data_IF_305845784772
#
_entry.id   IF_305845784772
#
_cell.length_a   1.000
_cell.length_b   1.000
_cell.length_c   1.000
_cell.angle_alpha   90.00
_cell.angle_beta   90.00
_cell.angle_gamma   90.00
#
_symmetry.space_group_name_H-M   'P 1'
#
loop_
_entity.id
_entity.type
_entity.pdbx_description
1 polymer ?
#
# COMPACT_ATOMS: atom_id res chain seq x y z
N UNK A 1 4.90 -17.23 -14.13
CA UNK A 1 4.49 -17.98 -12.89
C UNK A 1 4.98 -16.51 -11.76
N UNK A 2 3.81 -16.41 -10.50
CA UNK A 2 4.23 -16.16 -9.27
C UNK A 2 4.72 -16.43 -8.32
N UNK A 3 6.77 -16.11 -8.24
CA UNK A 3 7.19 -16.95 -7.65
C UNK A 3 6.60 -17.46 -5.98
N UNK A 4 6.39 -18.42 -5.63
CA UNK A 4 5.97 -19.08 -4.39
C UNK A 4 6.03 -18.50 -3.09
N UNK A 5 6.96 -17.43 -3.24
CA UNK A 5 7.81 -16.69 -2.13
C UNK A 5 7.09 -15.57 -2.22
N UNK A 6 6.04 -15.56 -2.77
CA UNK A 6 4.61 -14.29 -3.06
C UNK A 6 3.85 -14.54 -2.63
N UNK A 7 3.51 -16.00 -2.51
CA UNK A 7 2.19 -16.43 -1.54
C UNK A 7 1.21 -16.71 -3.04
N UNK A 8 0.42 -16.74 -2.30
CA UNK A 8 -0.87 -17.72 -4.03
C UNK A 8 -1.06 -15.93 -4.54
N UNK A 9 -1.80 -16.31 -5.92
CA UNK A 9 -1.69 -15.28 -6.82
C UNK A 9 -2.74 -14.58 -5.94
N UNK A 10 -2.99 -13.05 -6.24
CA UNK A 10 -3.87 -12.05 -5.36
C UNK A 10 -5.54 -12.52 -6.33
N UNK A 11 -6.35 -12.50 -5.25
CA UNK A 11 -7.52 -12.31 -6.23
C UNK A 11 -7.95 -11.73 -7.05
N UNK A 12 -8.79 -11.67 -7.65
CA UNK A 12 -9.69 -10.44 -8.60
C UNK A 12 -10.09 -9.44 -7.32
N UNK A 13 -9.39 -7.96 -7.19
CA UNK A 13 -9.82 -7.60 -6.09
C UNK A 13 -11.15 -6.56 -6.82
N UNK A 14 -11.75 -6.47 -7.71
CA UNK A 14 -12.89 -5.89 -8.46
C UNK A 14 -14.02 -6.74 -7.75
N UNK A 15 -13.84 -8.60 -7.74
CA UNK A 15 -15.04 -9.34 -7.28
C UNK A 15 -15.01 -9.51 -6.41
N UNK A 16 -13.71 -9.09 -5.66
CA UNK A 16 -13.75 -10.01 -4.08
C UNK A 16 -13.37 -9.01 -3.05
N UNK A 17 -12.81 -8.05 -2.90
CA UNK A 17 -12.52 -6.90 -2.21
C UNK A 17 -13.08 -7.46 -0.71
N UNK A 18 -14.64 -7.34 -0.48
CA UNK A 18 -14.84 -7.77 0.43
C UNK A 18 -14.90 -8.87 1.32
N UNK A 19 -14.17 -9.83 0.40
CA UNK A 19 -13.61 -11.15 1.32
C UNK A 19 -12.14 -11.02 1.60
N UNK A 20 -11.63 -10.30 1.52
CA UNK A 20 -9.89 -9.88 1.81
C UNK A 20 -9.89 -9.62 3.33
N UNK A 21 -8.88 -10.79 3.46
CA UNK A 21 -8.39 -10.47 5.17
C UNK A 21 -7.29 -9.38 5.02
N UNK A 22 -7.17 -9.19 6.83
CA UNK A 22 -6.30 -7.51 6.76
C UNK A 22 -4.83 -8.16 6.02
N UNK A 23 -4.16 -9.19 6.28
CA UNK A 23 -3.10 -10.00 5.50
C UNK A 23 -3.24 -9.27 3.68
N UNK A 24 -4.01 -9.95 3.27
CA UNK A 24 -4.49 -9.80 1.77
C UNK A 24 -4.16 -8.46 1.58
N UNK A 25 -4.93 -7.58 1.98
CA UNK A 25 -5.36 -6.04 1.73
C UNK A 25 -3.46 -5.74 2.08
N UNK A 26 -2.76 -6.03 2.88
CA UNK A 26 -1.64 -5.62 3.28
C UNK A 26 -0.55 -5.83 2.35
N UNK A 27 -0.69 -6.95 1.74
CA UNK A 27 -0.16 -7.47 0.48
C UNK A 27 -0.58 -6.79 -1.03
N UNK A 28 -1.68 -6.60 -1.01
CA UNK A 28 -2.08 -5.73 -2.30
C UNK A 28 -1.87 -4.46 -2.05
N UNK A 29 -1.82 -3.80 -0.89
CA UNK A 29 -1.37 -2.61 -1.35
C UNK A 29 0.28 -2.27 -1.38
N UNK A 30 1.18 -2.86 -0.81
CA UNK A 30 2.34 -3.06 -0.50
C UNK A 30 3.02 -3.86 -1.92
N UNK A 31 2.23 -4.58 -2.85
CA UNK A 31 3.09 -5.36 -3.69
C UNK A 31 2.33 -5.02 -5.36
N UNK A 32 0.97 -4.72 -4.93
CA UNK A 32 0.20 -5.14 -6.38
C UNK A 32 -0.25 -3.73 -6.64
N UNK A 33 -0.34 -2.90 -6.05
CA UNK A 33 -0.93 -1.56 -5.79
C UNK A 33 -0.77 -0.93 -6.95
N UNK A 34 1.02 -0.09 -6.60
CA UNK A 34 1.84 0.74 -7.35
C UNK A 34 1.78 0.10 -9.15
N UNK A 35 2.45 -1.40 -9.31
CA UNK A 35 2.54 -1.70 -10.59
C UNK A 35 1.29 -2.09 -11.30
N UNK A 36 0.07 -1.78 -10.60
CA UNK A 36 -1.21 -2.19 -11.14
C UNK A 36 -1.83 -0.86 -11.31
N UNK A 37 -1.69 0.33 -11.03
CA UNK A 37 -2.15 1.92 -11.01
C UNK A 37 -1.33 2.50 -12.31
N UNK A 38 0.09 2.47 -12.04
CA UNK A 38 1.03 2.96 -12.75
C UNK A 38 0.36 2.97 -14.44
N UNK A 39 0.51 3.90 -14.44
CA UNK A 39 -0.53 4.98 -16.28
C UNK A 39 -2.06 4.43 -16.31
N UNK A 40 -2.76 3.96 -15.21
CA UNK A 40 -4.28 4.05 -15.18
C UNK A 40 -4.63 5.20 -14.11
N UNK A 41 -3.76 5.58 -13.39
CA UNK A 41 -4.24 6.62 -12.01
C UNK A 41 -3.17 7.78 -12.76
N UNK A 42 -3.84 9.30 -12.79
CA UNK A 42 -3.44 10.61 -13.18
C UNK A 42 -1.79 10.13 -12.19
N UNK A 43 -0.59 10.73 -12.48
CA UNK A 43 0.56 10.46 -12.08
C UNK A 43 0.46 11.62 -10.48
N UNK A 44 -0.22 12.89 -10.53
CA UNK A 44 -0.59 13.51 -9.07
C UNK A 44 -1.20 12.48 -8.03
N UNK A 45 -2.19 11.67 -8.55
CA UNK A 45 -3.07 10.45 -7.38
C UNK A 45 -1.49 9.49 -7.22
N UNK A 46 -1.19 9.05 -8.02
CA UNK A 46 -0.23 7.96 -7.92
C UNK A 46 0.69 8.48 -6.77
N UNK A 47 1.45 9.44 -7.15
CA UNK A 47 2.81 10.19 -5.89
C UNK A 47 1.39 9.94 -4.91
N UNK A 48 0.44 10.40 -4.82
CA UNK A 48 0.22 10.50 -3.51
C UNK A 48 -0.08 9.10 -2.66
N UNK A 49 -0.82 8.20 -3.64
CA UNK A 49 -0.82 6.97 -3.06
C UNK A 49 0.57 6.23 -2.66
N UNK A 50 1.44 6.44 -3.23
CA UNK A 50 2.98 6.03 -3.18
C UNK A 50 3.11 6.12 -1.70
N UNK A 51 2.82 7.22 -0.77
CA UNK A 51 2.97 8.20 0.56
C UNK A 51 2.20 6.87 1.44
N UNK A 52 1.01 6.52 1.18
CA UNK A 52 0.20 5.42 1.51
C UNK A 52 0.74 4.36 1.78
N UNK A 53 0.93 3.90 0.64
CA UNK A 53 1.99 2.68 0.58
C UNK A 53 3.44 2.33 0.95
N UNK A 54 4.11 3.17 1.45
CA UNK A 54 5.27 3.36 1.98
C UNK A 54 4.84 3.20 3.39
N UNK A 55 4.00 4.22 3.92
CA UNK A 55 3.36 3.93 4.71
C UNK A 55 3.31 2.57 5.65
N UNK A 56 2.54 1.70 5.12
CA UNK A 56 1.77 0.63 5.18
C UNK A 56 2.99 -0.49 4.94
N UNK A 57 3.92 -0.36 4.22
CA UNK A 57 5.33 -1.22 3.94
C UNK A 57 6.15 -0.85 5.83
N UNK A 58 6.38 0.06 6.27
CA UNK A 58 6.83 0.44 7.11
C UNK A 58 6.15 -0.53 8.72
N UNK A 59 4.51 0.03 8.93
CA UNK A 59 3.71 -0.66 9.49
C UNK A 59 3.96 -1.93 9.71
N UNK A 60 4.67 -2.75 8.90
CA UNK A 60 4.46 -4.07 8.74
C UNK A 60 6.10 -4.85 9.12
N UNK A 61 6.94 -3.99 9.51
CA UNK A 61 8.08 -4.35 10.43
C UNK A 61 7.97 -4.69 11.50
N UNK A 62 8.92 -6.23 12.06
CA UNK A 62 8.32 -6.76 13.29
C UNK A 62 9.17 -5.41 14.48
N UNK A 63 9.64 -4.61 14.62
CA UNK A 63 10.17 -3.75 15.01
C UNK A 63 10.30 -2.56 14.63
N UNK A 64 9.81 -1.30 15.44
CA UNK A 64 9.63 0.22 14.82
C UNK A 64 11.04 0.92 15.81
N UNK A 65 11.42 1.54 14.95
CA UNK A 65 11.85 2.94 15.79
C UNK A 65 11.51 3.94 15.80
N UNK A 66 11.83 4.99 16.56
CA UNK A 66 11.37 6.20 16.92
C UNK A 66 11.08 7.11 15.77
N UNK A 67 12.36 7.22 14.77
CA UNK A 67 12.31 7.16 13.33
C UNK A 67 11.64 6.97 12.75
N UNK A 68 11.58 5.41 12.86
CA UNK A 68 9.99 5.21 11.84
C UNK A 68 9.14 5.75 12.11
N UNK A 69 8.61 5.66 13.37
CA UNK A 69 7.45 6.18 13.74
C UNK A 69 7.02 7.75 13.48
N UNK A 70 8.10 8.72 13.59
CA UNK A 70 7.88 9.71 12.81
C UNK A 70 7.78 9.84 11.32
N UNK A 71 8.48 8.55 10.82
CA UNK A 71 8.20 8.79 9.23
C UNK A 71 6.78 8.37 9.04
N UNK A 72 6.08 7.77 9.98
CA UNK A 72 5.02 6.83 9.39
C UNK A 72 3.87 7.96 9.38
N UNK A 73 3.92 8.71 10.52
CA UNK A 73 3.27 9.71 10.97
C UNK A 73 3.10 10.91 9.92
N UNK A 74 4.72 11.38 9.75
CA UNK A 74 4.89 11.78 8.16
C UNK A 74 3.77 11.52 6.62
N UNK A 75 4.29 10.59 6.65
CA UNK A 75 3.85 9.68 4.99
C UNK A 75 2.59 9.81 5.45
N UNK A 76 1.32 9.22 6.19
CA UNK A 76 0.11 9.49 6.54
C UNK A 76 -0.55 10.87 6.36
N UNK A 77 0.14 11.89 7.01
CA UNK A 77 -0.39 13.28 6.71
C UNK A 77 -0.02 13.43 5.31
N UNK A 78 1.36 13.56 4.79
CA UNK A 78 1.32 13.67 3.27
C UNK A 78 0.17 13.44 2.25
N UNK A 79 -0.35 11.64 2.61
CA UNK A 79 -1.01 10.97 2.10
C UNK A 79 -2.90 11.43 2.27
N UNK A 80 -2.81 12.38 3.84
CA UNK A 80 -4.06 12.81 3.76
C UNK A 80 -3.97 14.37 3.54
N UNK A 81 -3.13 15.23 3.50
CA UNK A 81 -3.24 16.61 2.82
C UNK A 81 -3.03 15.94 1.38
N UNK A 82 -2.91 14.97 0.59
CA UNK A 82 -2.84 15.11 -0.69
C UNK A 82 -4.51 15.17 -1.39
N UNK A 83 -5.25 14.57 -0.66
CA UNK A 83 -6.88 13.93 -0.89
C UNK A 83 -7.75 14.62 -0.72
N UNK A 84 -7.46 15.56 0.76
CA UNK A 84 -8.47 16.21 2.04
C UNK A 84 -8.35 17.31 1.59
N UNK A 85 -7.48 17.81 1.23
CA UNK A 85 -7.05 19.51 1.15
C UNK A 85 -6.45 19.85 -0.33
#
# INVERSE_FOLDING_TARGET
MIPTYLGRSPRNIIHHHNGYKAEEWAAWITMYSLPLLKGRMPKKHYEGWAYFVKAVCLCQKSTLTDEELNNIQLLFRLFYNYYEM
#
